data_IF_374844467659
#
_entry.id   IF_374844467659
#
_cell.length_a   1.000
_cell.length_b   1.000
_cell.length_c   1.000
_cell.angle_alpha   90.00
_cell.angle_beta   90.00
_cell.angle_gamma   90.00
#
_symmetry.space_group_name_H-M   'P 1'
#
loop_
_entity.id
_entity.type
_entity.pdbx_description
1 polymer ?
#
# COMPACT_ATOMS: atom_id res chain seq x y z
N UNK A 1 -64.43 2.33 6.83
CA UNK A 1 -63.04 1.94 8.03
C UNK A 1 -61.89 1.88 7.43
N UNK A 2 -60.98 3.05 7.04
CA UNK A 2 -59.51 2.45 6.38
C UNK A 2 -58.80 2.37 8.35
N UNK A 3 -57.61 1.33 8.18
CA UNK A 3 -57.17 1.00 9.35
C UNK A 3 -55.55 0.87 9.05
N UNK A 4 -54.82 1.54 9.79
CA UNK A 4 -53.22 2.05 9.71
C UNK A 4 -52.58 0.31 10.95
N UNK A 5 -51.81 -0.38 10.49
CA UNK A 5 -50.78 -0.90 11.11
C UNK A 5 -49.68 -1.02 10.87
N UNK A 6 -48.92 -0.40 12.48
CA UNK A 6 -47.54 0.24 12.31
C UNK A 6 -46.48 -1.02 13.37
N UNK A 7 -45.59 -1.25 12.46
CA UNK A 7 -45.04 -2.29 12.90
C UNK A 7 -43.41 -1.79 12.84
N UNK A 8 -43.08 -1.35 13.86
CA UNK A 8 -41.49 -1.31 14.83
C UNK A 8 -40.73 -2.33 15.38
N UNK A 9 -39.15 -2.50 14.76
CA UNK A 9 -38.51 -3.74 14.81
C UNK A 9 -37.18 -2.63 15.55
N UNK A 10 -36.07 -2.85 16.06
CA UNK A 10 -34.86 -2.52 16.48
C UNK A 10 -34.18 -3.11 15.64
N UNK A 11 -33.21 -2.14 14.38
CA UNK A 11 -32.10 -2.97 13.53
C UNK A 11 -30.77 -2.60 14.11
N UNK A 12 -30.89 -1.81 14.97
CA UNK A 12 -29.70 -1.26 15.94
C UNK A 12 -28.37 -2.18 15.24
N UNK A 13 -27.87 -3.27 16.35
CA UNK A 13 -27.47 -4.54 16.26
C UNK A 13 -26.82 -4.64 15.05
N UNK A 14 -27.89 -5.24 14.53
CA UNK A 14 -27.89 -5.63 12.82
C UNK A 14 -27.39 -4.38 11.75
N UNK A 15 -27.43 -3.22 11.70
CA UNK A 15 -26.87 -2.21 11.43
C UNK A 15 -25.70 -2.10 11.59
N UNK A 16 -25.08 -1.58 12.56
CA UNK A 16 -23.75 -1.96 13.01
C UNK A 16 -22.70 -2.87 12.39
N UNK A 17 -23.26 -4.38 12.31
CA UNK A 17 -22.36 -5.66 12.16
C UNK A 17 -22.46 -5.63 10.66
N UNK A 18 -23.54 -5.09 9.94
CA UNK A 18 -22.99 -4.96 8.34
C UNK A 18 -22.49 -3.69 7.94
N UNK A 19 -22.33 -2.89 8.44
CA UNK A 19 -21.64 -1.66 8.56
C UNK A 19 -20.11 -2.00 8.75
N UNK A 20 -19.74 -3.17 10.03
CA UNK A 20 -18.22 -3.64 10.70
C UNK A 20 -17.85 -4.39 9.17
N UNK A 21 -18.72 -4.93 8.62
CA UNK A 21 -18.47 -6.40 7.89
C UNK A 21 -18.05 -5.41 6.53
N UNK A 22 -19.08 -4.37 5.88
CA UNK A 22 -18.51 -3.64 4.50
C UNK A 22 -17.29 -2.57 4.89
N UNK A 23 -16.83 -2.33 5.98
CA UNK A 23 -15.73 -1.41 6.64
C UNK A 23 -14.52 -2.63 6.38
N UNK A 24 -14.66 -3.97 6.66
CA UNK A 24 -13.85 -5.02 6.31
C UNK A 24 -13.60 -5.50 4.98
N UNK A 25 -14.41 -6.00 4.79
CA UNK A 25 -14.50 -5.98 3.21
C UNK A 25 -13.35 -4.83 1.62
N UNK A 26 -13.94 -3.55 2.55
CA UNK A 26 -13.38 -2.42 1.69
C UNK A 26 -11.72 -2.74 2.43
N UNK A 27 -11.25 -2.61 3.50
CA UNK A 27 -10.14 -2.87 3.48
C UNK A 27 -9.37 -3.82 3.10
N UNK A 28 -9.82 -5.17 3.25
CA UNK A 28 -9.18 -6.07 2.21
C UNK A 28 -9.32 -5.56 0.68
N UNK A 29 -10.27 -5.87 0.21
CA UNK A 29 -9.60 -5.24 -0.73
C UNK A 29 -8.86 -3.90 -1.45
N UNK A 30 -8.24 -2.81 -0.37
CA UNK A 30 -7.47 -2.26 -0.17
C UNK A 30 -6.12 -2.53 0.11
N UNK A 31 -6.11 -3.87 0.98
CA UNK A 31 -5.16 -4.31 0.85
C UNK A 31 -4.27 -5.53 -0.20
N UNK A 32 -5.24 -5.64 -0.79
CA UNK A 32 -5.08 -6.88 -2.25
C UNK A 32 -4.55 -5.73 -3.24
N UNK A 33 -5.11 -4.72 -3.80
CA UNK A 33 -4.47 -3.29 -4.72
C UNK A 33 -3.18 -3.09 -3.87
N UNK A 34 -2.75 -2.63 -2.58
CA UNK A 34 -2.09 -2.47 -2.46
C UNK A 34 -0.53 -3.22 -2.59
N UNK A 35 -1.12 -4.52 -2.63
CA UNK A 35 -0.27 -5.93 -2.87
C UNK A 35 0.51 -5.91 -3.99
N UNK A 36 -0.76 -5.62 -5.18
CA UNK A 36 -0.75 -5.86 -6.53
C UNK A 36 0.22 -4.68 -7.08
N UNK A 37 0.35 -3.57 -6.28
CA UNK A 37 0.74 -2.27 -6.80
C UNK A 37 2.25 -2.37 -6.16
N UNK A 38 2.69 -2.61 -4.95
CA UNK A 38 3.85 -3.06 -4.61
C UNK A 38 4.56 -3.92 -5.14
N UNK A 39 4.16 -4.60 -5.64
CA UNK A 39 4.94 -5.50 -6.71
C UNK A 39 5.50 -4.99 -8.04
N UNK A 40 4.00 -4.32 -8.36
CA UNK A 40 4.70 -3.70 -9.62
C UNK A 40 5.34 -2.75 -9.35
N UNK A 41 5.62 -1.60 -8.91
CA UNK A 41 6.26 -0.63 -8.02
C UNK A 41 8.00 -1.35 -7.98
N UNK A 42 7.88 -2.33 -7.17
CA UNK A 42 9.10 -2.88 -6.60
C UNK A 42 9.71 -3.86 -7.77
N UNK A 43 9.27 -3.98 -8.93
CA UNK A 43 9.80 -4.61 -10.28
C UNK A 43 10.94 -3.33 -10.84
N UNK A 44 10.21 -2.19 -11.40
CA UNK A 44 11.14 -1.25 -12.02
C UNK A 44 12.65 -1.15 -10.72
N UNK A 45 11.64 -0.93 -9.54
CA UNK A 45 13.08 0.03 -8.55
C UNK A 45 13.96 -1.09 -8.07
N UNK A 46 13.55 -2.52 -8.19
CA UNK A 46 14.82 -3.60 -8.78
C UNK A 46 15.58 -3.22 -10.10
N UNK A 47 15.21 -2.94 -10.98
CA UNK A 47 16.14 -2.99 -12.25
C UNK A 47 16.79 -1.70 -11.81
N UNK A 48 16.10 -0.45 -11.53
CA UNK A 48 17.04 0.36 -11.24
C UNK A 48 18.07 0.47 -10.51
N UNK A 49 17.76 -0.21 -9.35
CA UNK A 49 19.00 -0.29 -8.13
C UNK A 49 20.24 -1.56 -8.73
N UNK A 50 19.45 -2.22 -9.58
CA UNK A 50 20.50 -3.78 -10.34
C UNK A 50 21.12 -2.78 -10.98
N UNK A 51 20.93 -1.60 -12.11
CA UNK A 51 22.09 -0.80 -12.67
C UNK A 51 22.38 0.27 -11.72
N UNK A 52 22.09 0.74 -10.98
CA UNK A 52 22.78 1.47 -9.73
C UNK A 52 23.94 0.80 -9.49
N UNK A 53 23.91 -0.29 -8.83
CA UNK A 53 24.86 -0.66 -8.55
C UNK A 53 25.89 -1.26 -9.02
N UNK A 54 25.84 -1.69 -10.60
CA UNK A 54 26.87 -2.23 -11.52
C UNK A 54 27.35 -0.88 -11.96
N UNK A 55 26.67 0.32 -12.16
CA UNK A 55 27.67 1.73 -12.47
C UNK A 55 28.78 2.42 -11.35
N UNK A 56 28.16 2.14 -9.97
CA UNK A 56 28.76 2.39 -8.84
C UNK A 56 30.03 1.55 -8.74
N UNK A 57 29.90 -0.04 -9.62
CA UNK A 57 31.16 -0.75 -9.46
C UNK A 57 32.65 -0.10 -10.71
N UNK A 58 31.92 0.44 -11.66
CA UNK A 58 32.48 1.07 -12.90
C UNK A 58 32.91 2.49 -12.45
N UNK A 59 32.65 3.05 -11.59
CA UNK A 59 32.28 4.77 -11.50
C UNK A 59 33.46 5.21 -10.61
N UNK A 60 34.18 6.07 -11.20
CA UNK A 60 35.41 6.35 -10.24
C UNK A 60 34.44 6.88 -8.73
N UNK A 61 34.70 7.10 -7.29
CA UNK A 61 34.40 7.71 -6.29
C UNK A 61 34.06 9.39 -6.43
N UNK A 62 35.29 9.16 -6.69
CA UNK A 62 35.59 10.84 -7.14
C UNK A 62 34.73 11.56 -8.14
N UNK A 63 34.11 10.77 -9.05
CA UNK A 63 33.66 11.27 -10.10
C UNK A 63 32.13 12.35 -9.62
N UNK A 64 31.87 12.94 -10.85
CA UNK A 64 30.22 12.98 -10.79
C UNK A 64 29.26 12.21 -10.69
N UNK A 65 29.45 11.66 -11.37
CA UNK A 65 28.56 10.46 -12.40
C UNK A 65 28.38 9.68 -11.01
N UNK A 66 29.69 9.38 -10.79
CA UNK A 66 29.37 8.24 -8.57
C UNK A 66 27.99 9.10 -8.22
N UNK A 67 28.32 10.05 -7.43
CA UNK A 67 27.50 11.10 -6.98
C UNK A 67 25.76 11.27 -7.17
N UNK A 68 26.21 11.28 -8.52
CA UNK A 68 24.65 11.25 -9.17
C UNK A 68 23.91 9.82 -9.23
N UNK A 69 24.93 8.86 -9.41
CA UNK A 69 24.21 7.76 -9.13
C UNK A 69 23.90 7.19 -7.82
N UNK A 70 24.42 7.79 -6.65
CA UNK A 70 24.11 7.71 -5.35
C UNK A 70 22.88 8.32 -4.70
N UNK A 71 22.49 9.38 -5.77
CA UNK A 71 21.50 10.20 -5.84
C UNK A 71 20.09 9.57 -6.27
N UNK A 72 20.80 8.67 -7.13
CA UNK A 72 19.07 8.14 -7.65
C UNK A 72 19.30 6.58 -6.67
N UNK A 73 20.32 6.11 -6.27
CA UNK A 73 20.24 4.81 -5.40
C UNK A 73 19.38 5.22 -4.24
N UNK A 74 19.65 6.37 -3.67
CA UNK A 74 18.71 7.09 -2.16
C UNK A 74 17.40 6.83 -3.08
N UNK A 75 17.13 7.83 -3.74
CA UNK A 75 15.68 8.08 -4.24
C UNK A 75 14.66 6.86 -4.70
N UNK A 76 15.76 5.79 -5.00
CA UNK A 76 14.72 4.52 -5.46
C UNK A 76 14.32 3.72 -4.16
N UNK A 77 15.66 3.93 -2.94
CA UNK A 77 14.88 2.93 -2.14
C UNK A 77 14.23 4.08 -1.28
N UNK A 78 13.97 5.34 -1.17
CA UNK A 78 12.65 6.02 -0.76
C UNK A 78 11.54 5.28 -0.67
N UNK A 79 11.68 5.64 -1.92
CA UNK A 79 10.50 4.80 -2.96
C UNK A 79 9.94 3.29 -2.54
N UNK A 80 11.03 2.73 -2.69
CA UNK A 80 10.98 0.94 -1.93
C UNK A 80 10.29 1.02 -0.37
N UNK A 81 11.14 2.07 0.53
CA UNK A 81 10.59 2.21 1.87
C UNK A 81 8.91 2.38 1.87
N UNK A 82 8.51 3.89 0.99
CA UNK A 82 6.75 4.31 0.66
C UNK A 82 5.86 3.25 0.68
N UNK A 83 6.49 2.38 -0.57
CA UNK A 83 5.96 0.88 -1.19
C UNK A 83 5.57 0.22 -0.07
N UNK A 84 6.72 0.13 0.84
CA UNK A 84 6.81 -0.99 1.82
C UNK A 84 5.66 -0.56 3.46
N UNK A 85 5.54 0.50 3.29
CA UNK A 85 5.13 1.54 4.54
C UNK A 85 3.19 1.12 3.98
N UNK A 86 2.96 1.50 2.91
CA UNK A 86 1.69 1.54 1.91
C UNK A 86 1.13 0.09 1.99
N UNK A 87 2.41 -1.15 2.21
CA UNK A 87 1.74 -2.17 2.47
C UNK A 87 1.54 -2.52 3.47
N UNK A 88 2.26 -2.28 4.59
CA UNK A 88 1.81 -2.65 6.12
C UNK A 88 0.97 -1.73 6.71
N UNK A 89 0.29 -0.74 5.99
CA UNK A 89 -0.72 0.31 6.23
C UNK A 89 -1.96 -1.10 6.29
N UNK A 90 -1.96 -1.26 4.35
CA UNK A 90 -2.96 -2.29 4.27
C UNK A 90 -3.46 -3.86 5.29
N UNK A 91 -2.04 -3.85 5.77
CA UNK A 91 -2.44 -5.08 6.85
C UNK A 91 -2.82 -4.56 8.02
N UNK A 92 -2.59 -4.21 8.83
CA UNK A 92 -2.47 -3.37 10.10
C UNK A 92 -4.17 -3.21 10.60
N UNK A 93 -4.98 -3.64 9.46
CA UNK A 93 -6.30 -3.24 10.03
C UNK A 93 -7.19 -4.81 10.45
N UNK A 94 -5.82 -5.87 10.31
CA UNK A 94 -6.73 -7.00 10.25
C UNK A 94 -6.29 -7.97 11.96
N UNK A 95 -6.25 -7.37 12.66
CA UNK A 95 -5.65 -7.47 13.94
C UNK A 95 -5.52 -6.50 15.13
N UNK A 96 -6.53 -6.58 16.38
CA UNK A 96 -6.54 -6.29 17.30
C UNK A 96 -8.02 -6.72 17.77
#
# INVERSE_FOLDING_TARGET
>A
MESIICYAKDITEQKQVEQRIQQTEKLVSLGQLAAGLAHEINNPLGVILCYVDLLKHQLPEDSQSFRDIATIEKHALTCKQIVSDLLNFGRSDGEK
#
